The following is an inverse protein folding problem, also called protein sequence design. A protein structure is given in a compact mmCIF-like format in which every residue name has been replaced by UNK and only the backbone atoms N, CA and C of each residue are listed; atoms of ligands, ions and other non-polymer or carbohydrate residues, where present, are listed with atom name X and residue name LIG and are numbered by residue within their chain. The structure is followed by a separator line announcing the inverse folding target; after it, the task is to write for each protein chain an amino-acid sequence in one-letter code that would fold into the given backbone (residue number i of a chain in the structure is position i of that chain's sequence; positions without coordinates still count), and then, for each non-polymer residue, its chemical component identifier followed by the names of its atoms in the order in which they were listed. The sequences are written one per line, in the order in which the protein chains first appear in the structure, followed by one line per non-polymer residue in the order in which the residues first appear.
data_IF_759740002518
#
_entry.id   IF_759740002518
#
_cell.length_a   1.000
_cell.length_b   1.000
_cell.length_c   1.000
_cell.angle_alpha   90.00
_cell.angle_beta   90.00
_cell.angle_gamma   90.00
#
_symmetry.space_group_name_H-M   'P 1'
#
loop_
_entity.id
_entity.type
_entity.pdbx_description
1 polymer ?
#
# COMPACT_ATOMS: atom_id res chain seq x y z
N UNK A 1 -27.01 -10.38 -21.84
CA UNK A 1 -25.82 -10.78 -22.69
C UNK A 1 -26.03 -10.41 -23.94
N UNK A 2 -25.09 -9.27 -24.03
CA UNK A 2 -24.51 -8.47 -25.65
C UNK A 2 -23.81 -8.84 -26.06
N UNK A 3 -23.32 -9.43 -27.51
CA UNK A 3 -22.65 -10.06 -28.25
C UNK A 3 -22.42 -9.50 -29.49
N UNK A 4 -20.69 -9.27 -29.47
CA UNK A 4 -20.28 -8.02 -30.15
C UNK A 4 -19.10 -8.61 -30.69
N UNK A 5 -19.06 -8.40 -32.09
CA UNK A 5 -18.43 -8.89 -33.38
C UNK A 5 -16.58 -8.19 -32.75
N UNK A 6 -15.60 -8.96 -33.14
CA UNK A 6 -14.06 -8.63 -32.71
C UNK A 6 -13.67 -7.58 -33.14
N UNK A 7 -14.39 -6.68 -34.49
CA UNK A 7 -13.88 -5.59 -34.53
C UNK A 7 -14.29 -4.33 -33.59
N UNK A 8 -15.70 -4.79 -32.84
CA UNK A 8 -16.13 -3.77 -31.76
C UNK A 8 -15.58 -4.18 -30.29
N UNK A 9 -15.00 -5.45 -30.60
CA UNK A 9 -14.24 -6.18 -29.15
C UNK A 9 -12.51 -5.13 -29.05
N UNK A 10 -12.17 -4.94 -30.11
CA UNK A 10 -10.85 -4.62 -30.43
C UNK A 10 -11.09 -2.99 -30.14
N UNK A 11 -12.24 -2.21 -29.85
CA UNK A 11 -12.65 -0.89 -29.71
C UNK A 11 -12.58 -0.64 -28.46
N UNK A 12 -13.91 -1.78 -27.61
CA UNK A 12 -13.66 -1.33 -26.26
C UNK A 12 -12.45 -2.03 -24.98
N UNK A 13 -11.64 -2.54 -25.83
CA UNK A 13 -10.50 -3.40 -24.81
C UNK A 13 -8.80 -2.88 -25.09
N UNK A 14 -8.91 -2.25 -26.31
CA UNK A 14 -7.79 -1.68 -26.77
C UNK A 14 -6.80 -2.81 -27.27
N UNK A 15 -7.26 -4.06 -27.12
CA UNK A 15 -6.49 -5.28 -27.17
C UNK A 15 -6.31 -5.84 -28.43
N UNK A 16 -5.04 -6.33 -28.92
CA UNK A 16 -5.12 -6.68 -30.63
C UNK A 16 -5.76 -7.87 -30.76
N UNK A 17 -6.69 -7.97 -32.62
CA UNK A 17 -7.26 -9.13 -32.77
C UNK A 17 -6.17 -10.66 -32.14
N UNK A 18 -5.23 -10.55 -32.30
CA UNK A 18 -4.49 -12.01 -31.71
C UNK A 18 -5.28 -11.99 -30.59
N UNK A 19 -4.35 -11.35 -29.90
CA UNK A 19 -4.71 -11.68 -28.41
C UNK A 19 -6.55 -11.88 -27.60
N UNK A 20 -7.22 -11.53 -28.84
CA UNK A 20 -8.78 -11.78 -28.20
C UNK A 20 -8.86 -12.84 -28.71
N UNK A 21 -8.28 -13.70 -30.10
CA UNK A 21 -8.40 -14.73 -31.02
C UNK A 21 -8.27 -15.57 -29.48
N UNK A 22 -6.82 -15.69 -28.91
CA UNK A 22 -5.88 -16.10 -27.96
C UNK A 22 -6.51 -16.26 -26.98
N UNK A 23 -7.18 -15.17 -26.50
CA UNK A 23 -7.90 -15.06 -24.54
C UNK A 23 -9.72 -15.93 -24.93
N UNK A 24 -9.59 -16.24 -26.36
CA UNK A 24 -11.33 -17.26 -26.80
C UNK A 24 -10.85 -18.60 -26.78
N UNK A 25 -9.60 -19.16 -27.69
CA UNK A 25 -9.24 -19.66 -27.35
C UNK A 25 -8.76 -20.65 -26.14
N UNK A 26 -8.21 -20.13 -25.12
CA UNK A 26 -7.88 -20.51 -24.10
C UNK A 26 -9.26 -20.78 -22.74
N UNK A 27 -10.10 -19.94 -23.58
CA UNK A 27 -11.60 -19.97 -22.89
C UNK A 27 -11.66 -18.64 -21.72
N UNK A 28 -10.76 -17.72 -21.48
CA UNK A 28 -10.71 -16.49 -20.81
C UNK A 28 -11.92 -15.50 -21.32
N UNK A 29 -12.19 -15.55 -22.33
CA UNK A 29 -12.97 -15.24 -22.90
C UNK A 29 -13.95 -15.72 -23.53
N UNK A 30 -15.85 -15.44 -22.94
CA UNK A 30 -16.76 -16.32 -23.08
C UNK A 30 -16.85 -16.10 -25.20
N UNK A 31 -16.62 -16.86 -25.97
CA UNK A 31 -17.05 -16.29 -27.45
C UNK A 31 -18.39 -17.38 -27.79
N UNK A 32 -18.94 -17.24 -28.49
CA UNK A 32 -19.91 -17.71 -29.50
C UNK A 32 -19.66 -18.21 -30.84
N UNK A 33 -19.84 -19.07 -31.58
CA UNK A 33 -19.80 -18.89 -33.49
C UNK A 33 -20.78 -18.98 -34.02
N UNK A 34 -21.26 -17.96 -34.57
CA UNK A 34 -22.02 -18.03 -35.61
C UNK A 34 -22.12 -19.14 -36.53
N UNK A 35 -23.16 -19.62 -37.04
CA UNK A 35 -23.39 -20.83 -38.34
C UNK A 35 -22.14 -20.59 -39.50
N UNK A 36 -21.74 -19.06 -39.50
CA UNK A 36 -21.13 -18.82 -40.80
C UNK A 36 -19.36 -18.91 -40.39
N UNK A 37 -19.01 -19.49 -38.85
CA UNK A 37 -17.89 -19.36 -38.28
C UNK A 37 -17.39 -17.92 -37.92
N UNK A 38 -17.89 -16.79 -37.76
CA UNK A 38 -17.57 -15.99 -36.81
C UNK A 38 -17.85 -15.86 -35.08
N UNK A 39 -16.84 -15.60 -34.95
CA UNK A 39 -16.68 -15.04 -33.63
C UNK A 39 -17.52 -13.87 -32.91
N UNK A 40 -17.87 -14.11 -31.94
CA UNK A 40 -19.09 -13.10 -31.06
C UNK A 40 -18.27 -12.70 -29.79
N UNK A 41 -18.18 -12.15 -29.17
CA UNK A 41 -17.79 -11.92 -28.16
C UNK A 41 -18.56 -11.23 -26.79
N UNK A 42 -18.68 -11.84 -25.99
CA UNK A 42 -19.32 -11.55 -24.40
C UNK A 42 -18.85 -10.23 -24.09
N UNK A 43 -19.94 -9.06 -23.96
CA UNK A 43 -19.10 -7.77 -23.99
C UNK A 43 -19.12 -7.69 -22.14
N UNK A 44 -19.99 -8.44 -21.52
CA UNK A 44 -19.45 -9.08 -19.89
C UNK A 44 -17.66 -9.39 -19.50
N UNK A 45 -17.98 -10.56 -20.18
CA UNK A 45 -16.12 -11.05 -20.52
C UNK A 45 -16.02 -10.10 -20.72
N UNK A 46 -15.91 -9.23 -22.31
CA UNK A 46 -14.49 -8.49 -22.45
C UNK A 46 -14.78 -7.08 -21.32
N UNK A 47 -15.61 -6.65 -20.85
CA UNK A 47 -15.22 -5.52 -19.79
C UNK A 47 -14.57 -6.01 -18.46
N UNK A 48 -14.86 -7.07 -18.41
CA UNK A 48 -13.82 -8.20 -17.29
C UNK A 48 -12.19 -7.95 -17.64
N UNK A 49 -11.57 -7.80 -19.12
CA UNK A 49 -10.28 -8.11 -19.33
C UNK A 49 -10.04 -6.10 -19.81
N UNK A 50 -10.77 -4.88 -20.31
CA UNK A 50 -10.33 -3.74 -20.01
C UNK A 50 -10.09 -3.47 -19.37
N UNK A 51 -11.11 -3.67 -17.52
CA UNK A 51 -10.51 -3.53 -16.67
C UNK A 51 -9.08 -4.14 -16.19
N UNK A 52 -8.14 -3.54 -16.12
CA UNK A 52 -6.65 -3.70 -15.23
C UNK A 52 -7.27 -4.60 -14.07
N UNK A 53 -6.88 -5.78 -14.24
CA UNK A 53 -7.16 -6.93 -12.69
C UNK A 53 -7.80 -5.64 -11.76
N UNK A 54 -9.31 -6.15 -11.95
CA UNK A 54 -10.27 -5.77 -10.72
C UNK A 54 -9.44 -4.76 -9.85
N UNK A 55 -9.54 -3.27 -9.57
CA UNK A 55 -8.51 -2.78 -8.71
C UNK A 55 -9.47 -3.18 -7.55
N UNK A 56 -8.53 -4.25 -6.15
CA UNK A 56 -9.19 -4.59 -5.06
C UNK A 56 -9.60 -3.39 -4.35
N UNK A 57 -10.89 -3.18 -4.21
CA UNK A 57 -11.14 -2.24 -3.17
C UNK A 57 -11.18 -3.01 -2.03
N UNK A 58 -10.19 -2.64 -1.07
CA UNK A 58 -10.13 -3.19 0.38
C UNK A 58 -10.19 -2.26 1.00
N UNK A 59 -10.66 -2.00 2.44
CA UNK A 59 -10.93 -1.27 3.96
C UNK A 59 -9.75 -1.92 4.41
N UNK A 60 -8.67 -1.27 5.01
CA UNK A 60 -7.96 -2.35 5.98
C UNK A 60 -7.88 -1.49 6.76
N UNK A 61 -8.37 -1.74 7.89
CA UNK A 61 -8.14 -1.13 9.61
C UNK A 61 -6.43 -1.45 9.79
N UNK A 62 -5.64 -0.36 10.15
CA UNK A 62 -4.37 -0.56 10.53
C UNK A 62 -4.12 0.07 12.52
N UNK A 63 -3.71 -1.09 12.81
CA UNK A 63 -3.27 -1.20 14.00
C UNK A 63 -1.77 -1.46 14.63
N UNK A 64 -1.38 -0.82 15.59
CA UNK A 64 0.21 -0.47 15.72
C UNK A 64 0.46 -0.04 17.65
N UNK A 65 0.95 -1.13 17.80
CA UNK A 65 1.77 -0.14 19.03
C UNK A 65 3.13 -0.08 19.30
N UNK A 66 4.07 0.19 19.96
CA UNK A 66 5.35 0.75 19.72
C UNK A 66 6.30 -0.17 20.85
N UNK A 67 5.89 -1.29 21.53
CA UNK A 67 6.19 -2.20 22.43
C UNK A 67 5.56 -3.50 22.51
N UNK A 68 5.83 -4.51 21.96
CA UNK A 68 5.11 -6.40 22.51
C UNK A 68 4.83 -5.99 24.17
N UNK A 69 5.18 -5.09 25.21
CA UNK A 69 4.63 -4.78 26.71
C UNK A 69 3.23 -4.27 26.15
N UNK A 70 2.99 -3.72 25.01
CA UNK A 70 1.40 -3.18 25.08
C UNK A 70 0.42 -3.84 24.10
N UNK A 71 1.03 -5.45 23.72
CA UNK A 71 -0.11 -6.19 23.42
C UNK A 71 -1.48 -5.82 23.48
N UNK A 72 -1.56 -6.01 24.70
CA UNK A 72 -3.27 -6.40 25.25
C UNK A 72 -3.59 -4.81 24.87
N UNK A 73 -3.12 -3.63 24.47
CA UNK A 73 -3.81 -2.29 24.16
C UNK A 73 -4.28 -2.68 22.61
N UNK A 74 -3.14 -3.23 21.57
CA UNK A 74 -2.82 -4.08 20.71
C UNK A 74 -4.28 -4.84 20.38
N UNK A 75 -4.58 -5.66 21.38
CA UNK A 75 -5.64 -6.48 21.28
C UNK A 75 -7.22 -5.22 20.97
N UNK A 76 -7.52 -4.37 21.90
CA UNK A 76 -8.37 -3.69 22.21
C UNK A 76 -8.60 -2.81 21.21
N UNK A 77 -7.67 -2.55 20.43
CA UNK A 77 -7.36 -1.72 19.70
C UNK A 77 -8.12 -2.80 18.37
N UNK A 78 -7.72 -3.40 18.23
CA UNK A 78 -8.43 -4.60 16.93
C UNK A 78 -9.97 -4.34 16.79
N UNK A 79 -10.21 -4.91 18.50
CA UNK A 79 -11.39 -5.42 18.94
C UNK A 79 -12.33 -4.00 18.54
N UNK A 80 -11.95 -2.43 18.93
CA UNK A 80 -12.49 -1.57 18.28
C UNK A 80 -12.96 -1.30 16.99
N UNK A 81 -11.88 -1.53 16.26
CA UNK A 81 -11.67 -1.04 15.02
C UNK A 81 -12.69 -2.36 14.23
N UNK A 82 -12.81 -3.43 14.75
CA UNK A 82 -13.71 -4.54 14.13
C UNK A 82 -14.99 -4.13 14.04
N UNK A 83 -15.19 -3.66 15.68
CA UNK A 83 -16.63 -3.08 15.71
C UNK A 83 -17.09 -2.05 15.10
N UNK A 84 -16.40 -1.21 14.86
CA UNK A 84 -16.69 -0.11 13.85
C UNK A 84 -16.87 -0.63 11.88
N UNK A 85 -15.65 -1.46 12.26
CA UNK A 85 -15.98 -2.00 10.56
C UNK A 85 -15.45 -3.49 10.57
N UNK A 86 -16.80 -4.39 10.34
CA UNK A 86 -16.63 -5.67 10.80
C UNK A 86 -16.20 -6.30 9.58
N UNK A 87 -16.39 -5.89 8.31
CA UNK A 87 -15.72 -5.75 7.24
C UNK A 87 -14.39 -5.75 6.62
N UNK A 88 -14.04 -4.88 7.40
CA UNK A 88 -12.52 -4.39 6.76
C UNK A 88 -11.50 -5.43 7.38
N UNK A 89 -10.36 -5.65 6.41
CA UNK A 89 -9.33 -6.45 6.71
C UNK A 89 -7.92 -5.88 7.82
N UNK A 90 -8.74 -6.59 8.96
CA UNK A 90 -7.29 -5.94 10.27
C UNK A 90 -6.12 -6.34 9.61
N UNK A 91 -4.80 -4.98 9.52
CA UNK A 91 -3.39 -5.45 9.61
C UNK A 91 -2.89 -4.94 11.33
N UNK A 92 -1.99 -5.38 11.15
CA UNK A 92 -1.25 -5.02 13.10
C UNK A 92 0.24 -5.19 13.31
N UNK A 93 0.59 -4.15 13.17
CA UNK A 93 2.13 -4.16 13.28
C UNK A 93 2.33 -3.65 15.16
N UNK A 94 3.48 -4.20 15.28
CA UNK A 94 4.39 -4.08 16.73
C UNK A 94 5.76 -3.43 16.36
N UNK A 95 6.20 -2.25 16.39
CA UNK A 95 6.97 -1.21 16.41
C UNK A 95 7.09 0.21 16.57
N UNK A 96 8.43 1.15 16.49
CA UNK A 96 8.33 2.78 16.27
C UNK A 96 7.23 2.72 15.52
N UNK A 97 6.74 4.53 15.13
CA UNK A 97 6.39 5.17 14.05
C UNK A 97 7.31 5.13 13.56
N UNK A 98 8.60 5.37 13.49
CA UNK A 98 9.90 5.61 12.29
C UNK A 98 10.24 4.20 11.82
N UNK A 99 9.44 3.27 12.26
CA UNK A 99 10.22 1.50 11.48
C UNK A 99 9.33 1.63 9.90
N UNK A 100 10.02 1.93 8.79
CA UNK A 100 9.29 2.04 7.83
C UNK A 100 9.17 0.58 7.45
N UNK A 101 10.39 -0.44 8.04
CA UNK A 101 10.20 -1.86 7.77
C UNK A 101 9.49 -3.22 8.34
N UNK A 102 8.42 -2.27 9.38
CA UNK A 102 6.97 -2.91 9.82
C UNK A 102 6.14 -3.62 8.41
N UNK A 103 6.00 -5.05 9.04
CA UNK A 103 5.39 -5.72 8.03
C UNK A 103 4.46 -5.69 7.63
N UNK A 104 3.08 -5.71 8.44
CA UNK A 104 2.06 -5.01 8.11
C UNK A 104 2.13 -3.36 6.93
N UNK A 105 2.85 -2.53 7.12
CA UNK A 105 2.77 -1.29 6.74
C UNK A 105 3.85 -1.72 5.38
N UNK A 106 4.61 -2.44 5.27
CA UNK A 106 5.06 -2.96 3.73
C UNK A 106 3.80 -3.43 3.08
N UNK A 107 2.82 -4.38 3.61
CA UNK A 107 2.20 -5.30 2.62
C UNK A 107 0.97 -4.19 2.34
N UNK A 108 0.78 -3.14 3.10
CA UNK A 108 -0.06 -2.03 2.64
C UNK A 108 0.43 -1.25 1.50
N UNK A 109 1.80 -0.48 1.23
CA UNK A 109 2.50 -0.29 0.45
C UNK A 109 3.13 -1.12 -1.26
N UNK A 110 3.12 -2.47 -0.36
CA UNK A 110 3.34 -3.89 -1.93
C UNK A 110 1.75 -3.55 -2.52
N UNK A 111 0.75 -3.43 -1.86
CA UNK A 111 -0.57 -3.30 -2.33
C UNK A 111 -1.04 -2.21 -3.27
N UNK A 112 -0.72 -0.76 -2.72
CA UNK A 112 -0.64 0.13 -3.44
C UNK A 112 -0.01 0.14 -4.70
N UNK A 113 1.48 -0.48 -4.62
CA UNK A 113 2.41 -0.53 -5.51
C UNK A 113 1.83 -1.03 -6.96
N UNK A 114 0.59 -2.39 -6.38
CA UNK A 114 -0.25 -3.15 -7.75
C UNK A 114 -0.87 -1.97 -8.13
N UNK A 115 -1.33 -1.04 -7.60
CA UNK A 115 -2.61 -0.12 -8.19
C UNK A 115 -3.86 -0.47 -7.11
N UNK A 116 -3.74 -1.59 -6.16
CA UNK A 116 -5.33 -1.23 -5.44
C UNK A 116 -6.14 -0.01 -4.80
N UNK A 117 -7.32 -0.24 -4.81
CA UNK A 117 -7.91 0.99 -4.06
C UNK A 117 -7.63 0.63 -2.86
N UNK A 118 -7.05 1.06 -1.97
CA UNK A 118 -7.30 1.03 -0.61
C UNK A 118 -7.59 1.91 0.26
N UNK A 119 -9.11 1.68 1.49
CA UNK A 119 -9.27 2.72 2.21
C UNK A 119 -8.68 2.27 3.73
N UNK A 120 -7.71 3.11 3.84
CA UNK A 120 -6.93 2.95 5.50
C UNK A 120 -7.40 3.50 7.03
N UNK A 121 -8.07 2.93 7.35
CA UNK A 121 -8.73 3.12 8.72
C UNK A 121 -7.45 3.34 9.83
N UNK A 122 -7.32 4.35 10.50
CA UNK A 122 -5.92 4.78 11.54
C UNK A 122 -7.29 5.30 13.08
N UNK A 123 -6.56 4.57 13.62
CA UNK A 123 -7.44 5.70 15.17
C UNK A 123 -6.38 7.14 15.47
N UNK A 124 -5.41 6.82 14.90
CA UNK A 124 -4.46 8.28 14.87
C UNK A 124 -3.75 8.37 14.17
N UNK A 125 -3.09 9.63 13.48
CA UNK A 125 -1.99 9.93 12.23
C UNK A 125 -0.66 9.17 12.66
N UNK A 126 -0.37 9.10 14.23
CA UNK A 126 1.29 9.01 14.54
C UNK A 126 0.95 6.98 14.35
N UNK A 127 -0.31 6.70 14.43
CA UNK A 127 -0.43 4.78 14.45
C UNK A 127 0.16 4.61 13.00
N UNK A 128 -0.23 5.31 11.80
CA UNK A 128 0.41 5.01 10.92
C UNK A 128 1.64 4.88 10.56
N UNK A 129 2.21 6.33 10.41
CA UNK A 129 3.62 6.85 10.83
C UNK A 129 4.05 8.10 11.78
N UNK A 130 5.18 7.93 12.16
CA UNK A 130 5.51 9.33 12.95
C UNK A 130 5.85 10.67 11.92
N UNK A 131 6.30 10.50 10.94
CA UNK A 131 7.18 11.12 9.80
C UNK A 131 6.20 11.02 8.25
N UNK A 132 5.98 11.67 7.23
CA UNK A 132 5.20 11.09 6.42
C UNK A 132 4.18 10.78 5.57
N UNK A 133 3.74 11.19 6.59
CA UNK A 133 1.80 10.55 6.81
C UNK A 133 1.11 11.49 4.84
N UNK A 134 1.72 13.04 4.77
CA UNK A 134 1.04 13.43 3.44
C UNK A 134 2.11 12.19 2.66
N UNK A 135 3.00 11.58 2.71
CA UNK A 135 3.44 10.80 1.51
C UNK A 135 2.56 9.52 1.30
N UNK A 136 2.22 9.06 2.38
CA UNK A 136 1.82 8.09 2.14
C UNK A 136 0.05 8.35 1.66
N UNK A 137 -0.37 9.46 2.72
CA UNK A 137 -2.00 9.71 1.33
C UNK A 137 -1.82 9.85 0.44
N UNK A 138 -0.99 10.81 -0.06
CA UNK A 138 -0.70 11.40 -1.33
C UNK A 138 -0.14 9.73 -2.20
N UNK A 139 0.19 8.70 -2.02
CA UNK A 139 0.60 7.80 -3.05
C UNK A 139 -0.81 6.52 -2.73
N UNK A 140 -1.82 6.81 -1.86
CA UNK A 140 -2.68 6.11 -1.55
C UNK A 140 -3.97 7.05 -2.80
N UNK A 141 -3.89 8.49 -2.87
CA UNK A 141 -4.69 9.35 -3.53
C UNK A 141 -4.72 8.88 -4.68
N UNK A 142 -3.39 8.70 -5.13
CA UNK A 142 -2.71 8.30 -6.78
C UNK A 142 -3.88 6.75 -7.07
N UNK A 143 -3.80 6.10 -6.38
CA UNK A 143 -4.80 4.99 -6.86
C UNK A 143 -6.30 5.06 -6.70
N UNK A 144 -7.11 5.91 -6.22
CA UNK A 144 -8.01 6.84 -5.82
C UNK A 144 -8.47 5.99 -4.27
N UNK A 145 -7.41 5.48 -3.47
CA UNK A 145 -7.86 5.18 -2.26
C UNK A 145 -8.25 6.11 -1.42
N UNK A 146 -8.65 6.26 0.20
CA UNK A 146 -8.43 7.03 1.00
C UNK A 146 -7.83 6.73 2.25
N UNK A 147 -7.12 7.41 3.34
CA UNK A 147 -7.02 7.40 4.20
C UNK A 147 -8.07 8.28 5.55
N UNK A 148 -8.58 7.63 6.58
CA UNK A 148 -9.19 7.94 7.44
C UNK A 148 -8.88 7.80 8.35
N UNK A 149 -8.65 9.04 9.26
CA UNK A 149 -8.58 9.17 10.83
C UNK A 149 -9.60 8.72 11.51
N UNK A 150 -9.89 8.18 12.77
CA UNK A 150 -10.67 8.03 13.80
C UNK A 150 -10.50 9.22 14.86
N UNK A 151 -9.36 9.97 15.00
CA UNK A 151 -8.76 11.16 15.60
C UNK A 151 -8.78 10.75 17.23
N UNK A 152 -8.66 9.59 17.50
CA UNK A 152 -8.85 9.38 18.81
C UNK A 152 -7.15 9.65 19.53
N UNK A 153 -7.32 10.95 20.25
CA UNK A 153 -6.48 11.44 21.17
C UNK A 153 -5.42 10.19 22.03
N UNK A 154 -6.59 9.82 23.04
CA UNK A 154 -6.40 8.54 23.94
C UNK A 154 -4.87 7.45 22.95
N UNK A 155 -5.01 7.22 21.49
CA UNK A 155 -4.11 6.41 21.16
C UNK A 155 -3.15 6.48 20.58
N UNK A 156 -2.28 8.36 21.41
CA UNK A 156 -1.17 8.55 20.86
C UNK A 156 -0.26 8.80 22.31
N UNK A 157 0.11 7.99 22.98
CA UNK A 157 1.09 7.85 24.53
C UNK A 157 1.99 8.73 24.09
N UNK A 158 2.20 9.72 24.89
CA UNK A 158 3.52 10.36 25.28
C UNK A 158 4.65 9.31 25.44
N UNK A 159 4.57 8.63 26.03
CA UNK A 159 6.04 7.34 26.00
C UNK A 159 6.37 6.91 24.93
N UNK A 160 5.83 7.01 23.80
CA UNK A 160 6.02 6.84 22.40
C UNK A 160 6.64 7.40 21.42
N UNK A 161 6.02 8.32 22.06
CA UNK A 161 6.99 10.26 21.27
C UNK A 161 7.93 10.43 21.70
N UNK A 162 8.49 10.49 23.23
CA UNK A 162 9.53 10.50 23.88
C UNK A 162 10.80 9.51 23.69
N UNK A 163 10.45 8.33 23.34
CA UNK A 163 11.11 7.19 23.05
C UNK A 163 11.40 7.25 21.55
N UNK A 164 10.77 8.11 20.66
CA UNK A 164 10.68 8.16 19.30
C UNK A 164 11.48 9.58 19.08
N UNK A 165 11.76 10.48 20.25
CA UNK A 165 12.67 11.88 20.13
C UNK A 165 13.87 11.25 20.43
N UNK A 166 14.22 10.47 21.90
CA UNK A 166 15.20 9.66 22.01
C UNK A 166 16.05 8.98 20.59
N UNK A 167 15.69 8.75 20.08
CA UNK A 167 15.87 7.44 19.04
C UNK A 167 16.43 8.51 17.65
N UNK A 168 15.64 9.36 17.45
CA UNK A 168 16.20 10.64 17.03
C UNK A 168 17.57 11.09 17.01
N UNK A 169 17.13 11.83 18.08
CA UNK A 169 18.64 12.66 18.73
C UNK A 169 19.68 11.06 18.61
N UNK A 170 19.33 10.20 19.08
CA UNK A 170 20.65 8.92 18.84
C UNK A 170 21.17 8.69 17.41
N UNK A 171 20.44 8.87 16.44
CA UNK A 171 20.84 8.81 15.52
C UNK A 171 21.41 9.48 14.93
N UNK A 172 21.15 10.65 15.11
CA UNK A 172 22.03 12.45 14.67
C UNK A 172 23.42 12.17 15.49
N UNK A 173 23.34 12.25 16.96
CA UNK A 173 24.61 12.19 17.91
C UNK A 173 25.76 11.18 17.46
N UNK A 174 24.91 9.83 16.94
CA UNK A 174 25.91 8.53 16.37
C UNK A 174 26.29 9.17 15.19
N UNK A 175 25.90 10.31 13.96
CA UNK A 175 26.23 10.55 12.63
C UNK A 175 27.32 11.90 13.07
N UNK A 176 26.93 12.42 14.02
CA UNK A 176 27.97 13.85 14.25
C UNK A 176 29.35 12.99 14.88
N UNK A 177 29.20 12.46 15.65
CA UNK A 177 30.48 11.14 16.48
C UNK A 177 31.34 10.70 14.84
N UNK A 178 30.68 10.13 13.93
CA UNK A 178 31.00 9.21 12.90
C UNK A 178 31.53 10.30 12.41
N UNK A 179 31.21 11.81 11.98
CA UNK A 179 31.70 12.46 10.72
C UNK A 179 32.95 13.31 11.68
N UNK A 180 33.00 13.44 12.97
CA UNK A 180 34.39 13.52 13.84
C UNK A 180 35.37 13.03 13.70
N UNK A 181 35.41 11.40 13.54
CA UNK A 181 35.95 9.90 13.22
C UNK A 181 36.44 10.17 11.97
N UNK A 182 35.40 10.35 10.72
CA UNK A 182 35.94 10.42 9.21
C UNK A 182 36.63 11.50 8.73
N UNK A 183 36.49 13.12 9.57
CA UNK A 183 37.03 13.94 9.34
C UNK A 183 38.12 14.13 9.86
N UNK A 184 38.40 13.71 10.94
CA UNK A 184 40.05 13.41 11.49
C UNK A 184 40.98 12.52 10.08
N UNK A 185 40.23 10.83 9.99
CA UNK A 185 40.26 10.29 9.00
C UNK A 185 40.94 10.81 7.81
N UNK A 186 40.54 11.66 6.95
CA UNK A 186 40.63 12.43 5.65
C UNK A 186 41.21 13.91 5.77
N UNK A 187 41.31 13.93 7.32
CA UNK A 187 42.46 14.66 7.13
C UNK A 187 44.10 14.46 7.00
N UNK A 188 44.10 13.26 7.89
CA UNK A 188 44.96 11.93 8.19
C UNK A 188 45.52 11.77 7.00
N UNK A 189 44.65 11.35 5.81
CA UNK A 189 44.81 10.50 4.56
C UNK A 189 45.47 11.19 3.98
N UNK A 190 46.61 11.23 3.17
CA UNK A 190 47.25 11.83 2.08
C UNK A 190 46.99 11.90 0.56
N UNK A 191 45.68 11.11 0.19
CA UNK A 191 45.50 10.31 -1.19
C UNK A 191 44.46 10.88 -1.14
N UNK A 192 43.58 11.75 -0.74
CA UNK A 192 42.31 12.76 -0.68
C UNK A 192 43.16 13.76 -1.27
N UNK A 193 42.54 14.51 -2.08
CA UNK A 193 43.20 16.05 -2.73
C UNK A 193 42.33 17.21 -1.95
N UNK A 194 43.28 17.61 -1.12
CA UNK A 194 42.83 18.78 -0.51
C UNK A 194 42.48 20.15 -1.19
N UNK A 195 41.57 20.95 -0.93
CA UNK A 195 40.78 21.89 -1.88
C UNK A 195 42.39 22.88 -1.80
#
# INVERSE_FOLDING_TARGET
MALVPLRKAVELTGLSRNTLRKYADNGTIKCQKTPGGTRLFDTESLLSLGRRQSRQSATICYCRVSSSKQKDDLVRQVAYMHSLFPEAEIVKDIGSGLNYKRFGLRAILERLMRGDQLTIVVACRDRLTRFGFELIEYLVSLNGGKILVLDQPESCPESELTADLLSIIHVFSCRIHGLRKYGKKIKEDSSVPKP
#
